data_IF_675516815748
#
_entry.id   IF_675516815748
#
_cell.length_a   1.000
_cell.length_b   1.000
_cell.length_c   1.000
_cell.angle_alpha   90.00
_cell.angle_beta   90.00
_cell.angle_gamma   90.00
#
_symmetry.space_group_name_H-M   'P 1'
#
loop_
_entity.id
_entity.type
_entity.pdbx_description
1 polymer ?
#
# COMPACT_ATOMS: atom_id res chain seq x y z
N UNK A 1 -10.10 5.07 -17.71
CA UNK A 1 -10.15 5.12 -19.42
C UNK A 1 -11.29 5.71 -20.00
N UNK A 2 -11.19 6.60 -20.69
CA UNK A 2 -12.64 7.27 -21.84
C UNK A 2 -13.24 5.90 -22.41
N UNK A 3 -14.19 5.69 -22.91
CA UNK A 3 -14.61 4.68 -24.15
C UNK A 3 -14.13 5.36 -25.31
N UNK A 4 -13.44 6.48 -25.70
CA UNK A 4 -13.45 6.49 -27.08
C UNK A 4 -11.55 6.32 -27.20
N UNK A 5 -10.84 5.93 -25.57
CA UNK A 5 -9.22 6.25 -26.04
C UNK A 5 -9.29 4.20 -25.74
N UNK A 6 -10.51 3.55 -25.18
CA UNK A 6 -10.85 2.25 -25.32
C UNK A 6 -10.86 1.62 -26.32
N UNK A 7 -11.53 2.22 -26.96
CA UNK A 7 -12.05 1.72 -28.98
C UNK A 7 -10.36 2.31 -29.41
N UNK A 8 -9.65 3.07 -29.58
CA UNK A 8 -8.46 3.58 -30.04
C UNK A 8 -7.83 2.44 -30.21
N UNK A 9 -7.74 1.83 -28.52
CA UNK A 9 -6.54 1.03 -27.96
C UNK A 9 -6.85 -0.20 -28.39
N UNK A 10 -8.14 -0.68 -28.37
CA UNK A 10 -8.49 -2.09 -29.33
C UNK A 10 -7.82 -2.33 -30.83
N UNK A 11 -7.94 -1.63 -31.57
CA UNK A 11 -7.68 -1.26 -32.86
C UNK A 11 -5.97 -1.71 -33.14
N UNK A 12 -5.32 -1.18 -31.78
CA UNK A 12 -4.08 -1.77 -32.03
C UNK A 12 -3.60 -3.13 -30.95
N UNK A 13 -4.65 -3.51 -30.25
CA UNK A 13 -4.28 -4.90 -29.95
C UNK A 13 -4.72 -5.98 -30.81
N UNK A 14 -5.71 -5.34 -31.76
CA UNK A 14 -6.02 -6.58 -33.08
C UNK A 14 -4.95 -6.61 -33.79
N UNK A 15 -4.20 -5.53 -34.06
CA UNK A 15 -3.62 -5.73 -35.49
C UNK A 15 -2.31 -4.73 -35.03
N UNK A 16 -1.46 -5.53 -33.88
CA UNK A 16 -0.42 -4.63 -33.65
C UNK A 16 0.63 -5.01 -34.61
N UNK A 17 1.84 -3.70 -34.68
CA UNK A 17 2.57 -3.55 -35.47
C UNK A 17 3.99 -4.87 -35.37
N UNK A 18 4.76 -5.17 -36.26
CA UNK A 18 5.31 -6.43 -36.41
C UNK A 18 6.67 -6.16 -35.37
N UNK A 19 7.07 -5.06 -34.74
CA UNK A 19 8.27 -4.49 -33.85
C UNK A 19 7.27 -4.26 -32.58
N UNK A 20 6.35 -4.45 -32.36
CA UNK A 20 5.37 -3.90 -31.12
C UNK A 20 5.09 -4.71 -30.07
N UNK A 21 5.55 -4.59 -28.59
CA UNK A 21 5.25 -5.07 -27.23
C UNK A 21 4.59 -4.02 -26.48
N UNK A 22 2.81 -4.21 -26.41
CA UNK A 22 2.39 -3.51 -25.89
C UNK A 22 2.12 -3.96 -23.96
N UNK A 23 2.94 -3.34 -23.14
CA UNK A 23 2.39 -3.52 -21.57
C UNK A 23 1.31 -2.84 -21.05
N UNK A 24 0.53 -2.99 -20.26
CA UNK A 24 -0.53 -2.53 -19.62
C UNK A 24 -0.75 -2.82 -18.73
N UNK A 25 -0.87 -1.91 -17.60
CA UNK A 25 -0.85 -1.78 -16.16
C UNK A 25 -2.36 -1.12 -15.24
N UNK A 26 -2.82 -2.11 -14.44
CA UNK A 26 -4.48 -1.57 -14.56
C UNK A 26 -4.23 -2.05 -12.39
N UNK A 27 -4.67 -1.23 -11.60
CA UNK A 27 -5.24 -1.67 -10.67
C UNK A 27 -6.11 -2.55 -10.00
N UNK A 28 -7.28 -2.34 -11.18
CA UNK A 28 -8.48 -3.23 -11.27
C UNK A 28 -8.94 -4.10 -12.66
N UNK A 29 -8.15 -5.39 -12.66
CA UNK A 29 -8.54 -4.99 -14.35
C UNK A 29 -10.17 -5.55 -14.44
N UNK A 30 -11.18 -5.73 -13.53
CA UNK A 30 -12.10 -5.67 -13.32
C UNK A 30 -13.29 -4.57 -14.15
N UNK A 31 -12.31 -3.14 -14.23
CA UNK A 31 -12.71 -2.29 -14.83
C UNK A 31 -12.44 -1.76 -16.38
N UNK A 32 -11.06 -2.76 -16.47
CA UNK A 32 -11.44 -2.74 -18.21
C UNK A 32 -12.48 -2.93 -18.82
N UNK A 33 -12.52 -2.83 -19.96
CA UNK A 33 -13.67 -3.63 -21.48
C UNK A 33 -13.15 -4.74 -21.34
N UNK A 34 -14.13 -5.75 -21.22
CA UNK A 34 -13.59 -7.13 -21.63
C UNK A 34 -13.15 -7.48 -23.43
N UNK A 35 -13.24 -6.49 -23.90
CA UNK A 35 -13.21 -6.81 -25.63
C UNK A 35 -11.12 -6.61 -25.35
N UNK A 36 -10.33 -5.72 -24.45
CA UNK A 36 -9.24 -5.15 -24.15
C UNK A 36 -8.54 -6.62 -23.45
N UNK A 37 -9.67 -7.19 -22.26
CA UNK A 37 -8.84 -8.36 -21.58
C UNK A 37 -9.41 -9.57 -22.41
N UNK A 38 -9.80 -10.15 -23.30
CA UNK A 38 -9.89 -11.12 -24.20
C UNK A 38 -8.58 -11.35 -25.29
N UNK A 39 -8.07 -10.08 -25.44
CA UNK A 39 -6.68 -9.97 -26.45
C UNK A 39 -5.55 -9.21 -26.12
N UNK A 40 -5.41 -9.82 -24.43
CA UNK A 40 -4.65 -9.41 -23.93
C UNK A 40 -3.88 -10.68 -23.07
N UNK A 41 -2.38 -11.06 -22.64
CA UNK A 41 -2.46 -11.84 -21.33
C UNK A 41 -2.30 -11.17 -19.94
N UNK A 42 -2.79 -11.50 -18.94
CA UNK A 42 -3.00 -11.27 -17.91
C UNK A 42 -2.40 -11.76 -16.71
N UNK A 43 -1.39 -11.14 -16.45
CA UNK A 43 -0.23 -11.08 -15.52
C UNK A 43 -0.59 -10.47 -14.36
N UNK A 44 -0.80 -11.15 -13.25
CA UNK A 44 -1.43 -10.93 -11.71
C UNK A 44 0.11 -10.51 -10.99
N UNK A 45 0.38 -9.38 -10.57
CA UNK A 45 0.87 -8.75 -9.59
C UNK A 45 0.17 -8.93 -8.42
N UNK A 46 0.77 -10.24 -6.95
CA UNK A 46 -0.63 -10.45 -6.40
C UNK A 46 0.54 -9.47 -4.89
N UNK A 47 -0.10 -9.23 -3.95
CA UNK A 47 0.45 -8.06 -3.19
C UNK A 47 1.94 -9.25 -2.50
N UNK A 48 2.58 -8.23 -2.16
CA UNK A 48 3.50 -9.00 -1.07
C UNK A 48 3.32 -9.79 0.22
N UNK A 49 3.71 -10.59 0.33
CA UNK A 49 3.68 -10.72 2.15
C UNK A 49 4.13 -9.89 3.34
N UNK A 50 3.63 -9.70 4.45
CA UNK A 50 3.65 -8.66 5.15
C UNK A 50 5.37 -8.72 5.66
N UNK A 51 5.52 -10.23 6.09
CA UNK A 51 7.32 -10.55 6.15
C UNK A 51 8.00 -10.68 5.07
N UNK A 52 8.00 -10.37 4.02
CA UNK A 52 9.20 -10.11 2.56
C UNK A 52 9.04 -8.86 2.83
N UNK A 53 7.72 -7.78 2.77
CA UNK A 53 7.69 -6.68 2.78
C UNK A 53 8.70 -6.22 3.27
N UNK A 54 8.17 -6.45 4.89
CA UNK A 54 9.26 -6.02 6.01
C UNK A 54 10.85 -6.28 5.47
N UNK A 55 11.17 -7.34 5.40
CA UNK A 55 12.91 -7.43 4.98
C UNK A 55 13.54 -6.28 3.86
N UNK A 56 12.40 -6.52 3.10
CA UNK A 56 12.71 -5.54 1.73
C UNK A 56 13.37 -4.18 2.06
N UNK A 57 12.08 -3.49 2.93
CA UNK A 57 11.88 -2.39 3.36
C UNK A 57 13.30 -2.08 4.25
N UNK A 58 13.35 -3.27 5.25
CA UNK A 58 14.68 -2.79 6.48
C UNK A 58 16.12 -3.38 5.41
N UNK A 59 16.14 -3.90 4.17
CA UNK A 59 16.88 -3.93 3.33
C UNK A 59 17.51 -2.49 2.88
N UNK A 60 16.49 -1.67 2.29
CA UNK A 60 16.64 -0.35 1.46
C UNK A 60 16.86 0.71 2.81
N UNK A 61 16.31 0.46 4.02
CA UNK A 61 16.52 1.29 4.99
C UNK A 61 17.11 0.47 6.63
N UNK A 62 18.21 0.44 6.38
CA UNK A 62 18.90 -0.24 7.73
C UNK A 62 18.71 0.38 9.00
N UNK A 63 18.70 1.15 9.02
CA UNK A 63 18.53 2.49 10.05
C UNK A 63 17.02 2.29 10.68
N UNK A 64 16.34 1.99 10.21
CA UNK A 64 14.65 1.35 10.32
C UNK A 64 14.22 0.02 11.57
N UNK A 65 13.66 0.84 12.38
CA UNK A 65 13.39 -0.12 13.16
C UNK A 65 12.44 -1.19 13.13
N UNK A 66 12.73 -2.79 13.14
CA UNK A 66 12.24 -3.89 13.05
C UNK A 66 10.54 -3.43 13.22
N UNK A 67 9.92 -2.75 13.85
CA UNK A 67 8.68 -2.72 14.43
C UNK A 67 8.35 -1.68 13.73
N UNK A 68 8.77 -0.53 13.30
CA UNK A 68 8.49 0.25 12.79
C UNK A 68 8.52 -0.37 10.89
N UNK A 69 9.32 -1.16 10.59
CA UNK A 69 9.24 -1.69 9.18
C UNK A 69 8.12 -2.89 9.35
N UNK A 70 7.61 -3.67 10.46
CA UNK A 70 5.99 -4.10 10.38
C UNK A 70 5.43 -3.68 10.55
N UNK A 71 5.16 -2.52 10.84
CA UNK A 71 4.01 -1.33 10.83
C UNK A 71 3.55 -0.72 9.48
N UNK A 72 4.68 -0.28 8.76
CA UNK A 72 4.91 -0.16 6.99
C UNK A 72 4.46 -0.82 6.36
N UNK A 73 5.30 -2.52 6.44
CA UNK A 73 4.70 -3.55 5.82
C UNK A 73 3.16 -3.82 5.85
N UNK A 74 2.24 -3.17 6.91
CA UNK A 74 1.10 -3.38 7.62
C UNK A 74 0.00 -2.74 6.58
N UNK A 75 0.65 -1.35 6.46
CA UNK A 75 -0.31 -0.22 5.91
C UNK A 75 -0.10 0.34 4.73
N UNK A 76 0.50 -0.69 4.01
CA UNK A 76 0.78 -0.56 2.92
C UNK A 76 0.59 -1.51 1.57
N UNK A 77 -0.99 -1.50 1.30
CA UNK A 77 -1.32 -2.93 0.82
C UNK A 77 -1.22 -2.26 -0.56
N UNK A 78 -0.71 -0.99 -1.30
CA UNK A 78 -0.04 -0.83 -2.52
C UNK A 78 1.19 -1.49 -3.01
N UNK A 79 2.22 -2.23 -1.91
CA UNK A 79 3.30 -2.52 -2.14
C UNK A 79 4.50 -1.71 -1.51
N UNK A 80 5.69 -1.86 -1.94
CA UNK A 80 6.98 -1.13 -1.61
C UNK A 80 6.84 0.29 -1.95
N UNK A 81 6.35 0.93 -3.03
CA UNK A 81 6.56 1.98 -3.26
C UNK A 81 6.10 2.95 -2.27
N UNK A 82 4.40 2.52 -1.33
CA UNK A 82 3.92 3.15 -0.51
C UNK A 82 4.64 3.38 0.52
N UNK A 83 5.30 1.71 0.74
CA UNK A 83 6.07 1.89 2.29
C UNK A 83 7.24 2.80 2.34
N UNK A 84 7.80 3.12 1.26
CA UNK A 84 9.25 3.79 0.49
C UNK A 84 8.96 5.17 1.26
N UNK A 85 7.65 5.96 0.26
CA UNK A 85 6.81 7.39 1.03
C UNK A 85 7.14 7.31 2.42
N UNK A 86 6.47 6.49 3.06
CA UNK A 86 6.03 6.87 4.34
C UNK A 86 6.93 6.88 5.17
N UNK A 87 8.51 5.53 4.91
CA UNK A 87 10.11 6.16 5.68
C UNK A 87 10.22 7.79 6.09
N UNK A 88 9.43 8.71 5.04
CA UNK A 88 10.28 9.88 5.47
C UNK A 88 9.32 10.37 6.66
N UNK A 89 7.91 10.02 7.31
CA UNK A 89 7.14 10.41 7.97
C UNK A 89 7.51 9.63 9.54
N UNK A 90 8.85 9.35 9.56
CA UNK A 90 8.58 8.20 11.19
C UNK A 90 8.15 8.40 12.00
N UNK A 91 7.53 9.63 12.45
CA UNK A 91 7.54 9.54 13.68
C UNK A 91 5.60 10.26 13.96
N UNK A 92 4.85 10.35 12.72
CA UNK A 92 3.50 10.59 12.81
C UNK A 92 2.81 9.74 13.09
N UNK A 93 2.90 8.37 11.74
CA UNK A 93 2.23 7.30 11.83
C UNK A 93 2.23 5.84 12.56
N UNK A 94 3.45 5.55 13.45
CA UNK A 94 3.17 4.82 14.45
C UNK A 94 2.64 4.45 15.76
N UNK A 95 2.47 5.96 16.44
CA UNK A 95 1.45 5.87 17.95
C UNK A 95 -0.20 5.56 16.81
N UNK A 96 -0.52 6.32 15.66
CA UNK A 96 -2.17 6.43 15.16
C UNK A 96 -2.16 4.63 15.10
N UNK A 97 -1.14 3.90 14.59
CA UNK A 97 -1.35 3.04 13.74
C UNK A 97 -1.24 1.96 14.77
N UNK A 98 -0.33 2.35 16.11
CA UNK A 98 -0.63 1.02 17.41
C UNK A 98 -2.09 1.45 17.76
N UNK A 99 -2.28 2.74 17.77
CA UNK A 99 -3.74 2.83 18.35
C UNK A 99 -4.40 1.99 17.18
N UNK A 100 -4.78 2.20 15.97
CA UNK A 100 -6.03 1.70 15.63
C UNK A 100 -5.79 -0.11 15.43
N UNK A 101 -4.62 -0.41 15.37
CA UNK A 101 -4.47 -2.03 15.82
C UNK A 101 -4.94 -2.64 17.13
N UNK A 102 -4.66 -1.71 18.07
CA UNK A 102 -5.36 -1.97 19.37
C UNK A 102 -6.82 -2.01 19.60
N UNK A 103 -7.03 -1.08 18.49
CA UNK A 103 -9.09 -1.00 19.08
C UNK A 103 -9.23 -1.87 18.12
N UNK A 104 -8.44 -1.71 16.90
CA UNK A 104 -9.07 -3.43 16.01
C UNK A 104 -9.37 -4.83 16.68
N UNK A 105 -8.43 -4.70 17.21
CA UNK A 105 -8.10 -5.80 17.36
C UNK A 105 -8.60 -6.55 19.47
N UNK A 106 -8.98 -5.00 19.93
CA UNK A 106 -9.68 -5.20 20.93
C UNK A 106 -10.77 -3.77 21.51
N UNK A 107 -11.87 -4.43 20.22
CA UNK A 107 -12.74 -3.37 20.39
C UNK A 107 -13.22 -3.03 21.15
N UNK A 108 -13.31 -3.11 22.36
CA UNK A 108 -14.81 -3.12 23.40
C UNK A 108 -13.56 -2.51 24.85
N UNK A 109 -12.11 -2.63 24.27
CA UNK A 109 -10.62 -2.07 25.69
C UNK A 109 -10.19 -1.10 25.38
N UNK A 110 -9.96 -0.78 23.70
CA UNK A 110 -9.34 0.10 22.97
C UNK A 110 -9.19 1.41 22.91
N UNK A 111 -10.71 1.80 23.32
CA UNK A 111 -10.86 2.81 24.21
C UNK A 111 -10.14 3.49 25.27
N UNK A 112 -10.52 2.93 26.37
CA UNK A 112 -9.72 3.18 27.53
C UNK A 112 -8.15 2.88 27.30
N UNK A 113 -7.54 2.21 26.96
CA UNK A 113 -6.35 2.21 26.91
C UNK A 113 -5.23 2.47 26.13
N UNK A 114 -5.74 2.91 24.65
CA UNK A 114 -5.66 3.89 23.45
C UNK A 114 -5.56 5.53 23.98
N UNK A 115 -6.61 5.52 24.58
CA UNK A 115 -6.86 6.99 25.39
C UNK A 115 -5.93 7.31 26.29
N UNK A 116 -6.12 6.39 27.45
CA UNK A 116 -5.10 6.52 28.81
C UNK A 116 -3.77 6.80 27.83
N UNK A 117 -3.20 5.65 27.43
CA UNK A 117 -1.33 6.18 27.04
C UNK A 117 -1.53 7.54 26.56
N UNK A 118 -2.12 7.70 25.99
CA UNK A 118 -1.83 8.67 24.33
C UNK A 118 -2.21 9.90 25.61
N UNK A 119 -2.88 9.95 26.95
CA UNK A 119 -2.71 10.98 27.79
C UNK A 119 -2.01 11.05 28.75
N UNK A 120 -1.42 10.33 29.45
CA UNK A 120 -0.38 9.93 29.89
C UNK A 120 0.72 10.84 29.30
N UNK A 121 1.22 10.38 28.02
CA UNK A 121 2.04 11.26 27.58
C UNK A 121 1.83 12.62 27.23
N UNK A 122 1.00 13.09 26.74
CA UNK A 122 0.29 14.78 26.65
C UNK A 122 0.34 15.41 27.95
N UNK A 123 0.37 14.72 29.17
CA UNK A 123 0.68 15.32 30.53
C UNK A 123 1.97 15.14 30.84
N UNK A 124 2.80 13.93 30.61
CA UNK A 124 4.72 14.14 30.73
C UNK A 124 4.80 15.36 30.14
N UNK A 125 5.05 15.89 29.00
CA UNK A 125 5.62 16.61 28.96
C UNK A 125 5.69 18.31 29.39
N UNK A 126 6.79 18.62 30.19
CA UNK A 126 6.55 20.03 30.85
C UNK A 126 6.51 21.15 30.04
N UNK A 127 5.69 21.96 31.07
CA UNK A 127 5.38 23.11 30.39
C UNK A 127 6.14 24.14 29.55
N UNK A 128 5.67 24.06 28.13
CA UNK A 128 6.62 25.19 27.57
C UNK A 128 7.04 26.44 28.11
#
# INVERSE_FOLDING_TARGET
MTIESANAMLKLLEEPSEDCIIFMSALNASELPETILSRTIQIRCPEHNPSDLQQIIRRINPELSADYAAILAQIAPGGLSKALLETKYQEDYTEVYQFCRLFIQYPEQGYVKGVSGYFEKMTALPDA
#
